data_IF_827899978114
#
_entry.id   IF_827899978114
#
_cell.length_a   1.000
_cell.length_b   1.000
_cell.length_c   1.000
_cell.angle_alpha   90.00
_cell.angle_beta   90.00
_cell.angle_gamma   90.00
#
_symmetry.space_group_name_H-M   'P 1'
#
loop_
_entity.id
_entity.type
_entity.pdbx_description
1 polymer ?
#
# COMPACT_ATOMS: atom_id res chain seq x y z
N UNK A 1 -8.07 -11.11 -8.30
CA UNK A 1 -6.68 -10.22 -8.21
C UNK A 1 -5.72 -11.17 -6.58
N UNK A 2 -4.04 -11.28 -7.27
CA UNK A 2 -3.53 -11.74 -6.18
C UNK A 2 -2.45 -10.81 -5.76
N UNK A 3 -2.10 -11.24 -4.15
CA UNK A 3 -1.54 -10.45 -4.08
C UNK A 3 0.04 -10.47 -3.72
N UNK A 4 0.55 -9.84 -4.52
CA UNK A 4 1.88 -9.98 -5.58
C UNK A 4 3.00 -8.51 -4.80
N UNK A 5 3.88 -8.38 -4.27
CA UNK A 5 5.15 -7.80 -4.30
C UNK A 5 5.46 -6.78 -5.92
N UNK A 6 6.06 -8.01 -6.27
CA UNK A 6 6.88 -7.93 -8.01
C UNK A 6 5.54 -7.61 -9.10
N UNK A 7 5.94 -7.47 -10.05
CA UNK A 7 5.49 -7.31 -11.19
C UNK A 7 5.69 -9.04 -11.63
N UNK A 8 7.08 -9.76 -11.31
CA UNK A 8 6.87 -10.79 -11.93
C UNK A 8 6.59 -11.75 -10.81
N UNK A 9 6.72 -13.36 -11.28
CA UNK A 9 6.77 -14.63 -10.21
C UNK A 9 7.94 -14.69 -10.02
N UNK A 10 9.26 -14.23 -10.28
CA UNK A 10 10.23 -15.09 -10.29
C UNK A 10 11.19 -14.88 -9.23
N UNK A 11 11.13 -14.25 -8.84
CA UNK A 11 12.11 -13.94 -7.18
C UNK A 11 11.19 -14.40 -6.08
N UNK A 12 9.95 -14.89 -5.98
CA UNK A 12 9.17 -15.20 -4.69
C UNK A 12 8.57 -15.74 -4.99
N UNK A 13 8.01 -16.75 -6.15
CA UNK A 13 7.74 -18.02 -6.52
C UNK A 13 8.42 -19.13 -7.22
N UNK A 14 7.90 -20.08 -7.14
CA UNK A 14 8.52 -21.19 -7.68
C UNK A 14 8.09 -21.12 -9.90
N UNK A 15 7.41 -19.99 -9.90
CA UNK A 15 6.74 -19.82 -11.10
C UNK A 15 8.23 -18.50 -12.17
N UNK A 16 7.93 -18.33 -13.07
CA UNK A 16 8.63 -17.04 -13.66
C UNK A 16 7.58 -16.49 -14.81
N UNK A 17 8.24 -15.20 -14.89
CA UNK A 17 7.36 -14.01 -16.33
C UNK A 17 6.09 -13.14 -15.50
N UNK A 18 5.92 -12.40 -16.28
CA UNK A 18 4.78 -11.30 -15.55
C UNK A 18 3.98 -11.66 -14.81
N UNK A 19 3.26 -11.28 -13.62
CA UNK A 19 2.06 -11.79 -13.08
C UNK A 19 0.97 -11.58 -14.42
N UNK A 20 0.50 -9.92 -14.53
CA UNK A 20 -0.45 -9.81 -15.53
C UNK A 20 -0.34 -10.60 -16.91
N UNK A 21 0.38 -11.82 -17.10
CA UNK A 21 0.53 -12.40 -18.41
C UNK A 21 -0.29 -13.78 -18.00
N UNK A 22 -0.16 -14.41 -16.86
CA UNK A 22 -0.92 -15.20 -16.30
C UNK A 22 -2.40 -15.40 -15.78
N UNK A 23 -3.29 -16.33 -16.13
CA UNK A 23 -4.62 -16.72 -15.85
C UNK A 23 -4.34 -17.23 -14.28
N UNK A 24 -5.25 -17.12 -12.77
CA UNK A 24 -4.73 -17.47 -11.94
C UNK A 24 -4.72 -18.94 -11.86
N UNK A 25 -5.48 -19.73 -12.82
CA UNK A 25 -5.79 -21.40 -13.63
C UNK A 25 -4.18 -21.72 -13.52
N UNK A 26 -3.23 -20.97 -13.64
CA UNK A 26 -1.58 -21.19 -13.90
C UNK A 26 -0.74 -20.80 -12.51
N UNK A 27 -1.14 -19.74 -12.76
CA UNK A 27 -0.28 -19.65 -10.79
C UNK A 27 -1.16 -20.12 -9.23
N UNK A 28 -1.94 -20.14 -8.97
CA UNK A 28 -2.68 -20.94 -7.89
C UNK A 28 -2.04 -21.39 -7.21
N UNK A 29 -0.63 -22.25 -7.86
CA UNK A 29 -0.66 -24.06 -7.02
C UNK A 29 0.89 -23.66 -6.89
N UNK A 30 1.62 -22.27 -7.52
CA UNK A 30 2.60 -22.07 -7.44
C UNK A 30 3.43 -21.66 -6.26
N UNK A 31 4.27 -22.08 -5.43
CA UNK A 31 4.81 -22.23 -4.20
C UNK A 31 5.34 -20.53 -3.99
N UNK A 32 5.37 -20.10 -2.84
CA UNK A 32 6.08 -19.06 -2.64
C UNK A 32 7.73 -19.59 -1.68
N UNK A 33 8.25 -18.97 -2.39
CA UNK A 33 9.59 -18.73 -2.07
C UNK A 33 10.12 -17.72 -0.08
N UNK A 34 10.86 -17.91 0.41
CA UNK A 34 11.04 -17.48 1.59
C UNK A 34 12.50 -16.17 1.04
N UNK A 35 12.67 -15.48 2.12
CA UNK A 35 13.95 -14.68 2.05
C UNK A 35 15.19 -15.64 1.64
N UNK A 36 15.62 -16.72 2.05
CA UNK A 36 16.92 -17.53 1.67
C UNK A 36 16.60 -18.25 0.18
N UNK A 37 15.57 -17.76 -0.45
CA UNK A 37 15.05 -18.11 -1.84
C UNK A 37 14.57 -19.71 -1.16
N UNK A 38 14.40 -20.47 -0.32
CA UNK A 38 13.69 -22.19 -0.01
C UNK A 38 12.39 -22.13 -0.47
N UNK A 39 11.70 -23.17 -1.53
CA UNK A 39 10.46 -23.05 -1.37
C UNK A 39 9.84 -23.62 -0.16
N UNK A 40 8.30 -22.83 0.12
CA UNK A 40 7.29 -23.19 1.28
C UNK A 40 6.71 -24.38 0.87
N UNK A 41 5.61 -24.77 1.93
CA UNK A 41 4.45 -25.20 2.03
C UNK A 41 3.14 -24.22 1.15
N UNK A 42 3.18 -22.80 0.72
CA UNK A 42 2.39 -21.47 0.95
C UNK A 42 2.74 -21.37 -0.73
N UNK A 43 1.53 -21.02 -1.31
CA UNK A 43 0.67 -20.63 -2.41
C UNK A 43 0.34 -18.68 -2.34
N UNK A 44 0.52 -18.26 -3.69
CA UNK A 44 0.27 -16.74 -4.10
C UNK A 44 -1.16 -16.74 -3.46
N UNK A 45 -1.59 -16.12 -2.50
CA UNK A 45 -2.95 -15.42 -1.66
C UNK A 45 -3.67 -14.94 -2.68
N UNK A 46 -4.85 -14.75 -2.27
CA UNK A 46 -5.98 -13.46 -3.64
C UNK A 46 -5.70 -12.74 -2.55
N UNK A 47 -6.38 -11.43 -3.16
CA UNK A 47 -6.78 -10.21 -2.30
C UNK A 47 -7.62 -10.72 -1.44
N UNK A 48 -8.83 -11.70 -1.82
CA UNK A 48 -10.13 -12.04 -1.05
C UNK A 48 -9.65 -13.07 0.21
N UNK A 49 -8.89 -13.71 0.20
CA UNK A 49 -7.96 -14.39 1.12
C UNK A 49 -7.27 -13.21 2.37
N UNK A 50 -6.34 -12.03 1.98
CA UNK A 50 -5.70 -11.85 2.71
C UNK A 50 -6.98 -10.58 3.38
N UNK A 51 -7.60 -10.58 2.89
CA UNK A 51 -8.95 -9.07 3.01
C UNK A 51 -9.54 -9.92 4.49
N UNK A 52 -9.90 -11.29 4.12
CA UNK A 52 -10.48 -12.56 5.15
C UNK A 52 -9.75 -12.71 6.19
N UNK A 53 -8.80 -12.57 5.97
CA UNK A 53 -7.23 -13.35 6.65
C UNK A 53 -6.93 -12.06 8.20
N UNK A 54 -6.71 -10.22 7.63
CA UNK A 54 -6.95 -9.63 8.28
C UNK A 54 -7.72 -9.35 8.91
N UNK A 55 -8.99 -9.56 8.71
CA UNK A 55 -10.60 -9.15 9.69
C UNK A 55 -10.10 -9.42 11.56
N UNK A 56 -10.15 -8.12 11.95
CA UNK A 56 -10.32 -8.63 13.68
C UNK A 56 -8.76 -8.57 14.30
N UNK A 57 -7.80 -8.98 13.13
CA UNK A 57 -6.16 -9.09 13.61
C UNK A 57 -5.63 -7.69 13.39
N UNK A 58 -5.55 -6.82 12.16
CA UNK A 58 -4.86 -6.11 11.55
C UNK A 58 -5.59 -5.25 10.65
N UNK A 59 -4.97 -3.77 10.27
CA UNK A 59 -5.15 -2.94 9.25
C UNK A 59 -4.22 -3.68 7.67
N UNK A 60 -4.70 -3.91 6.97
CA UNK A 60 -4.37 -4.26 5.40
C UNK A 60 -4.24 -2.66 4.80
N UNK A 61 -2.89 -2.39 4.41
CA UNK A 61 -2.79 -1.59 3.96
C UNK A 61 -2.37 -2.12 2.29
N UNK A 62 -3.57 -1.34 1.46
CA UNK A 62 -3.06 -2.39 -0.08
C UNK A 62 -2.58 -1.27 -0.55
N UNK A 63 -1.24 -1.49 -1.18
CA UNK A 63 -0.68 -1.06 -2.83
C UNK A 63 -1.45 -0.98 -3.90
N UNK A 64 -1.94 0.12 -4.08
CA UNK A 64 -2.69 0.19 -5.73
C UNK A 64 -2.28 0.16 -6.63
N UNK A 65 -1.86 -1.15 -7.20
CA UNK A 65 -1.00 -1.18 -8.45
C UNK A 65 -2.37 -1.52 -9.72
N UNK A 66 -3.33 -2.17 -9.31
CA UNK A 66 -4.37 -2.67 -9.73
C UNK A 66 -5.40 -1.81 -10.39
N UNK A 67 -5.44 -1.79 -11.76
CA UNK A 67 -6.16 -0.62 -11.99
C UNK A 67 -8.06 -0.56 -10.89
N UNK A 68 -8.62 1.16 -11.07
CA UNK A 68 -9.39 1.70 -10.44
C UNK A 68 -10.71 0.62 -10.94
N UNK A 69 -10.69 0.54 -11.98
CA UNK A 69 -12.15 -0.09 -12.65
C UNK A 69 -12.46 -1.70 -12.27
N UNK A 70 -10.91 -2.49 -11.86
CA UNK A 70 -10.83 -3.82 -11.37
C UNK A 70 -11.39 -3.82 -9.67
N UNK A 71 -10.12 -3.02 -9.29
CA UNK A 71 -10.45 -2.62 -7.80
C UNK A 71 -11.60 -2.11 -7.05
N UNK A 72 -12.21 -0.90 -7.38
CA UNK A 72 -13.16 -0.79 -7.05
C UNK A 72 -14.40 -1.43 -6.49
N UNK A 73 -14.79 -2.25 -8.18
CA UNK A 73 -15.75 -2.89 -8.04
C UNK A 73 -15.60 -4.41 -6.97
N UNK A 74 -14.73 -5.14 -7.15
CA UNK A 74 -14.12 -5.94 -6.35
C UNK A 74 -14.29 -5.75 -4.76
N UNK A 75 -13.55 -4.48 -4.18
CA UNK A 75 -13.94 -3.87 -2.69
C UNK A 75 -15.75 -3.68 -2.43
N UNK A 76 -16.55 -2.95 -3.82
CA UNK A 76 -17.71 -2.45 -3.23
C UNK A 76 -18.25 -4.20 -3.19
N UNK A 77 -18.17 -4.88 -4.05
CA UNK A 77 -19.04 -6.70 -3.88
C UNK A 77 -18.06 -6.99 -2.17
N UNK A 78 -17.17 -6.61 -1.95
CA UNK A 78 -16.79 -6.99 0.12
C UNK A 78 -17.17 -6.36 0.54
N UNK A 79 -18.04 -4.89 0.24
CA UNK A 79 -18.56 -4.16 1.13
C UNK A 79 -17.73 -3.03 2.14
N UNK A 80 -16.37 -2.87 1.53
CA UNK A 80 -15.41 -1.60 2.11
C UNK A 80 -15.32 -2.13 3.09
N UNK A 81 -14.30 -2.95 3.71
CA UNK A 81 -14.13 -3.71 4.77
C UNK A 81 -13.43 -2.46 5.59
N UNK A 82 -13.96 -2.48 6.66
CA UNK A 82 -13.04 -1.15 7.20
C UNK A 82 -12.09 -1.05 8.00
N UNK A 83 -11.34 -2.78 7.92
CA UNK A 83 -10.11 -2.83 8.18
C UNK A 83 -8.74 -2.86 7.45
N UNK A 84 -9.06 -2.30 5.86
CA UNK A 84 -8.45 -2.08 4.44
C UNK A 84 -8.63 -0.95 4.83
N UNK A 85 -6.97 -0.32 4.20
CA UNK A 85 -6.26 1.31 3.91
C UNK A 85 -5.91 0.79 2.46
N UNK A 86 -5.86 1.87 1.77
CA UNK A 86 -5.72 2.00 0.11
C UNK A 86 -4.41 2.87 0.61
N UNK A 87 -3.19 2.61 0.09
CA UNK A 87 -2.22 3.56 -0.43
C UNK A 87 -2.91 4.39 -2.05
N UNK A 88 -2.46 5.80 -2.10
CA UNK A 88 -3.22 6.63 -2.77
C UNK A 88 -1.80 7.80 -3.38
N UNK A 89 -2.06 7.62 -4.57
CA UNK A 89 -0.79 8.02 -5.50
C UNK A 89 -1.21 9.21 -6.09
N UNK A 90 -2.52 9.38 -6.62
CA UNK A 90 -3.33 11.05 -6.53
C UNK A 90 -4.47 11.22 -6.64
N UNK A 91 -4.47 12.71 -6.51
CA UNK A 91 -5.70 13.34 -5.74
C UNK A 91 -7.22 12.32 -6.16
N UNK A 92 -7.35 11.85 -7.99
CA UNK A 92 -7.81 11.33 -8.69
C UNK A 92 -8.24 10.28 -8.39
N UNK A 93 -7.47 9.16 -7.79
CA UNK A 93 -7.55 8.09 -6.94
C UNK A 93 -8.14 7.95 -5.70
N UNK A 94 -8.44 9.06 -4.82
CA UNK A 94 -8.94 9.60 -3.26
C UNK A 94 -10.06 9.73 -3.72
N UNK A 95 -10.34 10.75 -4.55
CA UNK A 95 -11.54 11.09 -5.09
C UNK A 95 -12.87 10.15 -5.46
N UNK A 96 -12.03 9.01 -6.40
CA UNK A 96 -12.67 7.70 -7.22
C UNK A 96 -13.57 6.92 -5.75
N UNK A 97 -12.28 6.59 -4.76
CA UNK A 97 -13.11 5.70 -4.23
C UNK A 97 -13.62 6.28 -2.66
N UNK A 98 -13.19 7.06 -2.35
CA UNK A 98 -13.84 8.21 -1.64
C UNK A 98 -15.47 7.96 -2.21
N UNK A 99 -15.79 8.52 -3.42
CA UNK A 99 -16.90 8.50 -3.82
C UNK A 99 -18.09 6.98 -4.16
N UNK A 100 -16.89 6.56 -3.92
CA UNK A 100 -17.15 4.50 -3.85
C UNK A 100 -17.98 4.34 -2.44
N UNK A 101 -16.60 4.90 -1.70
CA UNK A 101 -16.69 4.49 0.14
C UNK A 101 -16.68 5.82 0.83
N UNK A 102 -17.49 6.82 1.44
CA UNK A 102 -16.55 7.75 2.21
C UNK A 102 -15.73 7.64 3.51
N UNK A 103 -16.02 6.51 4.03
CA UNK A 103 -15.92 5.28 5.15
C UNK A 103 -14.36 4.91 4.73
N UNK A 104 -13.69 4.84 3.34
CA UNK A 104 -12.54 4.30 3.22
C UNK A 104 -11.07 4.95 3.87
N UNK A 105 -10.26 4.25 4.77
CA UNK A 105 -9.49 4.91 4.72
C UNK A 105 -8.11 4.76 4.18
N UNK A 106 -7.28 6.40 3.63
CA UNK A 106 -6.62 6.02 2.61
C UNK A 106 -4.84 6.38 3.39
N UNK A 107 -4.11 5.84 2.97
CA UNK A 107 -2.43 6.09 2.93
C UNK A 107 -1.86 6.95 2.16
N UNK A 108 -1.40 8.52 2.41
CA UNK A 108 -1.30 9.29 1.34
C UNK A 108 0.09 9.70 1.13
N UNK A 109 0.60 9.62 0.19
CA UNK A 109 2.25 10.25 0.29
C UNK A 109 2.36 11.66 -0.17
N UNK A 110 2.31 12.23 0.89
CA UNK A 110 2.21 13.69 0.73
C UNK A 110 4.27 14.47 1.58
N UNK A 111 4.59 14.51 0.66
CA UNK A 111 6.24 14.59 1.16
C UNK A 111 6.31 16.09 1.04
N UNK A 112 5.71 17.07 0.54
CA UNK A 112 5.95 18.51 0.30
C UNK A 112 4.52 19.36 0.47
N UNK A 113 4.65 20.51 0.37
CA UNK A 113 2.95 21.66 0.28
C UNK A 113 2.96 21.32 -1.32
N UNK A 114 3.45 20.95 -2.33
CA UNK A 114 2.58 21.23 -3.26
C UNK A 114 1.69 19.97 -3.83
N UNK A 115 2.39 18.74 -2.88
CA UNK A 115 1.58 17.49 -3.18
C UNK A 115 0.27 17.40 -2.25
N UNK A 116 0.66 18.44 -0.56
CA UNK A 116 -0.51 18.68 -0.07
C UNK A 116 -1.47 19.56 -0.69
N UNK A 117 -1.14 20.70 -1.66
CA UNK A 117 -1.58 21.92 -1.72
C UNK A 117 -2.97 20.76 -2.96
N UNK A 118 -2.64 19.91 -3.47
CA UNK A 118 -3.28 19.01 -4.72
C UNK A 118 -4.11 18.33 -3.94
N UNK A 119 -3.83 17.66 -3.34
CA UNK A 119 -5.22 16.96 -2.28
C UNK A 119 -6.27 17.71 -1.03
N UNK A 120 -5.83 18.98 -0.88
CA UNK A 120 -6.73 19.49 -0.47
C UNK A 120 -8.18 20.51 -1.44
N UNK A 121 -7.84 20.23 -2.94
CA UNK A 121 -8.60 20.43 -3.79
C UNK A 121 -9.38 19.19 -4.07
N UNK A 122 -9.16 17.91 -3.27
CA UNK A 122 -10.32 17.15 -3.15
C UNK A 122 -11.29 17.12 -2.37
N UNK A 123 -12.51 16.44 -2.15
CA UNK A 123 -13.53 16.14 -1.04
C UNK A 123 -13.39 15.47 -0.04
N UNK A 124 -12.08 14.51 0.09
CA UNK A 124 -12.04 13.82 0.78
C UNK A 124 -12.05 13.54 2.13
N UNK A 125 -12.41 13.43 2.79
CA UNK A 125 -12.64 13.53 4.44
C UNK A 125 -11.36 13.03 5.33
N UNK A 126 -10.25 14.42 5.40
CA UNK A 126 -8.96 14.03 6.18
C UNK A 126 -8.64 13.10 7.38
N UNK A 127 -9.96 13.04 8.28
CA UNK A 127 -10.30 12.09 9.10
C UNK A 127 -9.81 10.59 9.06
N UNK A 128 -9.89 9.99 7.57
CA UNK A 128 -9.32 8.87 7.29
C UNK A 128 -8.69 9.03 6.88
N UNK A 129 -7.67 9.80 6.97
CA UNK A 129 -6.07 9.71 6.04
C UNK A 129 -4.98 9.59 7.02
N UNK A 130 -4.12 8.65 6.91
CA UNK A 130 -2.65 8.78 7.13
C UNK A 130 -1.61 8.99 6.09
N UNK A 131 -0.91 10.16 5.82
CA UNK A 131 0.35 10.91 5.43
C UNK A 131 1.34 10.32 6.01
N UNK A 132 1.79 9.55 4.89
CA UNK A 132 3.46 9.24 4.30
C UNK A 132 4.30 10.38 4.30
N UNK A 133 4.94 11.01 4.85
CA UNK A 133 5.61 12.42 4.97
C UNK A 133 7.51 12.00 4.22
N UNK A 134 7.50 11.00 4.19
CA UNK A 134 9.18 10.52 3.86
C UNK A 134 9.79 9.06 4.93
N UNK A 135 10.92 9.24 4.83
CA UNK A 135 12.27 8.54 5.48
C UNK A 135 11.96 8.68 6.56
N UNK A 136 12.41 10.41 6.65
CA UNK A 136 12.56 11.17 8.18
C UNK A 136 11.82 12.19 8.31
N UNK A 137 11.54 13.10 9.61
CA UNK A 137 11.37 14.10 9.45
C UNK A 137 12.28 15.33 8.77
N UNK A 138 11.58 16.35 7.69
CA UNK A 138 12.81 17.17 7.61
C UNK A 138 12.51 18.82 8.32
N UNK A 139 13.38 19.36 9.22
CA UNK A 139 12.94 20.66 9.43
C UNK A 139 12.70 21.63 8.31
N UNK A 140 13.00 21.82 6.98
CA UNK A 140 12.07 22.77 5.69
C UNK A 140 10.56 22.08 5.56
N UNK A 141 10.24 21.14 6.26
CA UNK A 141 9.06 20.39 5.93
C UNK A 141 7.90 20.90 7.36
N UNK A 142 8.60 22.33 8.16
CA UNK A 142 7.44 22.26 9.41
C UNK A 142 6.06 22.52 9.20
N UNK A 143 6.47 23.86 8.35
CA UNK A 143 4.91 24.27 7.82
C UNK A 143 3.72 22.85 7.11
N UNK A 144 4.47 21.91 6.34
CA UNK A 144 3.59 20.59 6.00
C UNK A 144 2.95 20.28 7.25
N UNK A 145 3.95 19.86 8.05
CA UNK A 145 3.73 19.15 8.93
C UNK A 145 2.41 19.41 10.11
N UNK A 146 2.60 21.01 10.19
CA UNK A 146 1.97 21.98 10.51
C UNK A 146 0.84 21.84 10.04
N UNK A 147 0.59 21.96 9.32
CA UNK A 147 -0.77 21.87 8.29
C UNK A 147 -1.33 20.97 8.28
N UNK A 148 -0.92 20.16 8.24
CA UNK A 148 -1.39 18.50 8.08
C UNK A 148 -2.30 18.00 9.75
N UNK A 149 -1.03 18.57 10.67
CA UNK A 149 -1.64 18.31 11.99
C UNK A 149 -2.70 18.88 12.42
N UNK A 150 -3.23 20.00 12.01
CA UNK A 150 -4.51 21.03 11.77
C UNK A 150 -5.44 20.26 11.00
N UNK A 151 -5.15 19.29 10.25
CA UNK A 151 -6.45 19.03 9.61
C UNK A 151 -6.77 17.04 10.61
N UNK A 152 -5.96 17.08 11.92
CA UNK A 152 -5.94 15.98 12.47
C UNK A 152 -5.41 14.60 12.02
N UNK A 153 -4.31 14.53 10.59
CA UNK A 153 -3.73 13.78 9.84
C UNK A 153 -2.99 13.42 10.81
N UNK A 154 -2.63 11.87 10.79
CA UNK A 154 -1.14 11.21 11.14
C UNK A 154 -0.64 10.89 10.06
N UNK A 155 0.93 11.63 10.30
CA UNK A 155 2.07 11.58 9.64
C UNK A 155 2.80 10.41 10.41
N UNK A 156 3.06 9.65 8.60
CA UNK A 156 4.18 8.30 8.78
C UNK A 156 5.47 8.43 8.44
N UNK A 157 6.45 7.74 9.28
CA UNK A 157 7.92 8.29 8.25
C UNK A 157 8.19 6.50 8.27
N UNK A 158 8.74 5.75 7.07
CA UNK A 158 9.18 4.98 6.86
C UNK A 158 10.77 4.64 5.95
N UNK A 159 11.52 3.74 7.21
CA UNK A 159 12.90 3.60 6.37
C UNK A 159 13.08 2.53 5.43
N UNK A 160 12.45 1.82 5.46
CA UNK A 160 11.74 1.11 4.50
C UNK A 160 12.29 1.19 3.06
N UNK A 161 11.96 2.18 2.37
CA UNK A 161 13.01 2.57 0.89
C UNK A 161 14.70 2.76 1.19
N UNK A 162 14.93 3.11 1.91
CA UNK A 162 15.79 3.63 2.38
C UNK A 162 17.04 2.31 3.01
N UNK A 163 16.03 1.47 3.95
CA UNK A 163 16.57 0.20 4.51
C UNK A 163 16.87 -0.81 3.14
N UNK A 164 16.09 -1.32 2.36
CA UNK A 164 16.25 -2.33 1.67
C UNK A 164 17.36 -2.24 0.55
N UNK A 165 18.08 -0.69 0.57
CA UNK A 165 18.82 -0.61 -0.71
C UNK A 165 20.28 -0.57 0.13
N UNK A 166 20.42 -0.97 1.62
CA UNK A 166 21.56 -1.24 2.36
C UNK A 166 22.00 -2.42 1.58
N UNK A 167 23.09 -2.62 1.27
CA UNK A 167 23.96 -4.10 1.13
C UNK A 167 23.91 -5.00 2.22
N UNK A 168 24.38 -4.27 3.52
CA UNK A 168 25.11 -4.66 4.42
C UNK A 168 24.20 -4.72 5.81
N UNK A 169 24.39 -5.39 6.92
CA UNK A 169 23.60 -5.64 7.90
C UNK A 169 24.00 -4.20 8.93
N UNK A 170 25.30 -4.16 9.19
CA UNK A 170 26.02 -2.96 9.44
C UNK A 170 25.69 -1.86 9.37
N UNK A 171 25.40 -1.27 7.93
CA UNK A 171 25.18 -0.06 7.15
C UNK A 171 22.99 -0.13 7.88
N UNK A 172 22.70 -1.14 8.03
CA UNK A 172 21.31 -1.31 8.16
C UNK A 172 20.87 -0.40 9.73
N UNK A 173 21.95 -1.15 10.53
CA UNK A 173 22.07 -0.63 11.92
C UNK A 173 22.54 0.33 12.36
N UNK A 174 23.42 1.12 11.33
CA UNK A 174 23.79 2.17 11.69
C UNK A 174 22.65 3.55 11.01
N UNK A 175 21.66 2.89 9.86
CA UNK A 175 20.78 3.77 9.98
C UNK A 175 19.46 3.90 10.57
N UNK A 176 18.89 3.21 11.71
CA UNK A 176 18.10 3.19 13.10
C UNK A 176 18.79 4.33 13.72
#
# INVERSE_FOLDING_TARGET
IVVMHDPTLDRTTTGSGAVAEHDWAEIKDLKLKDIDGNVTDETIPTLEEAIRWSRGKTVLNLDVYTPKEVLGPFLAEMGFPSHVMLTIHTPEQAEYYYALSPETMFSIHIKNLEQLEAFEKTNIDWRNVMAYVGPKMLPENEELYRRLRAKGVRCMISLAPTYDRLATPEERAAAY
#
